data_IF_677450656183
#
_entry.id   IF_677450656183
#
_cell.length_a   1.000
_cell.length_b   1.000
_cell.length_c   1.000
_cell.angle_alpha   90.00
_cell.angle_beta   90.00
_cell.angle_gamma   90.00
#
_symmetry.space_group_name_H-M   'P 1'
#
loop_
_entity.id
_entity.type
_entity.pdbx_description
1 polymer ?
#
# COMPACT_ATOMS: atom_id res chain seq x y z
N UNK A 1 15.56 -2.29 -17.45
CA UNK A 1 14.74 -1.26 -17.19
C UNK A 1 14.83 -0.64 -15.78
N UNK A 2 15.11 -1.42 -14.46
CA UNK A 2 15.55 -1.03 -13.67
C UNK A 2 17.52 -0.82 -13.30
N UNK A 3 18.30 -0.03 -12.65
CA UNK A 3 19.32 0.06 -12.92
C UNK A 3 19.69 -0.65 -11.52
N UNK A 4 19.18 -0.08 -10.37
CA UNK A 4 19.67 -1.22 -9.04
C UNK A 4 18.85 -1.82 -8.17
N UNK A 5 18.96 -2.58 -7.63
CA UNK A 5 17.80 -3.03 -6.83
C UNK A 5 16.93 -2.47 -6.07
N UNK A 6 15.67 -3.09 -6.15
CA UNK A 6 14.46 -2.04 -5.32
C UNK A 6 15.12 -2.40 -3.41
N UNK A 7 14.92 -0.98 -3.35
CA UNK A 7 15.03 -1.07 -2.07
C UNK A 7 13.94 -0.49 -1.14
N UNK A 8 13.48 -1.88 -0.18
CA UNK A 8 12.57 -1.17 0.87
C UNK A 8 12.59 -0.72 1.74
N UNK A 9 11.70 0.33 2.04
CA UNK A 9 12.53 1.42 3.50
C UNK A 9 11.48 0.74 4.64
N UNK A 10 10.60 -0.18 4.66
CA UNK A 10 9.78 -0.47 5.39
C UNK A 10 8.53 0.55 5.66
N UNK A 11 7.61 0.02 6.76
CA UNK A 11 6.76 1.12 7.08
C UNK A 11 7.03 2.41 7.64
N UNK A 12 6.11 3.73 6.91
CA UNK A 12 7.04 4.67 6.68
C UNK A 12 6.32 5.87 7.83
N UNK A 13 4.44 5.11 7.86
CA UNK A 13 3.58 5.65 8.76
C UNK A 13 2.29 4.48 9.26
N UNK A 14 1.67 4.84 10.00
CA UNK A 14 0.52 3.89 10.53
C UNK A 14 -0.48 4.72 10.51
N UNK A 15 -1.64 4.74 10.22
CA UNK A 15 -3.08 5.40 9.78
C UNK A 15 -3.88 4.70 10.86
N UNK A 16 -5.12 5.57 10.95
CA UNK A 16 -6.55 4.68 11.09
C UNK A 16 -6.56 3.45 10.75
N UNK A 17 -6.40 3.61 9.63
CA UNK A 17 -7.09 2.46 8.52
C UNK A 17 -5.96 1.92 7.39
N UNK A 18 -5.01 2.25 7.66
CA UNK A 18 -3.78 2.11 6.47
C UNK A 18 -2.32 1.96 7.30
N UNK A 19 -1.65 1.27 6.28
CA UNK A 19 -0.25 1.33 6.95
C UNK A 19 0.86 1.43 5.20
N UNK A 20 1.65 2.63 5.49
CA UNK A 20 2.13 3.02 4.29
C UNK A 20 3.47 2.25 4.23
N UNK A 21 3.68 1.44 3.54
CA UNK A 21 5.24 1.10 3.10
C UNK A 21 6.00 2.03 1.84
N UNK A 22 6.94 2.28 2.02
CA UNK A 22 7.84 2.98 0.99
C UNK A 22 8.68 2.45 0.44
N UNK A 23 8.73 1.95 -0.62
CA UNK A 23 9.42 1.53 -1.35
C UNK A 23 10.60 2.50 -2.80
N UNK A 24 11.79 2.00 -3.27
CA UNK A 24 12.65 3.05 -4.25
C UNK A 24 13.25 2.37 -4.89
N UNK A 25 12.76 2.92 -6.55
CA UNK A 25 13.69 2.03 -7.55
C UNK A 25 14.42 2.86 -8.09
N UNK A 26 15.53 3.02 -8.38
CA UNK A 26 15.92 3.41 -9.75
C UNK A 26 15.97 2.96 -10.77
N UNK A 27 15.57 3.34 -12.25
CA UNK A 27 15.06 3.34 -13.29
C UNK A 27 16.14 3.93 -14.51
N UNK A 28 15.64 3.73 -15.65
CA UNK A 28 16.51 4.71 -16.76
C UNK A 28 15.48 5.57 -17.02
N UNK A 29 16.04 6.91 -17.61
CA UNK A 29 15.35 7.78 -18.35
C UNK A 29 13.91 7.43 -18.91
N UNK A 30 12.55 8.00 -18.56
CA UNK A 30 11.71 8.11 -19.21
C UNK A 30 11.05 6.38 -18.51
N UNK A 31 11.39 5.67 -18.11
CA UNK A 31 11.29 4.24 -17.89
C UNK A 31 10.34 4.30 -16.32
N UNK A 32 10.15 5.40 -15.77
CA UNK A 32 9.65 5.17 -14.52
C UNK A 32 8.11 4.92 -14.24
N UNK A 33 6.88 5.36 -15.02
CA UNK A 33 6.19 5.26 -15.35
C UNK A 33 5.83 3.66 -15.36
N UNK A 34 6.40 2.46 -16.49
CA UNK A 34 6.45 1.64 -16.95
C UNK A 34 6.56 0.84 -15.95
N UNK A 35 7.86 0.94 -14.67
CA UNK A 35 8.29 0.00 -13.80
C UNK A 35 7.61 0.44 -12.57
N UNK A 36 7.06 1.22 -12.67
CA UNK A 36 5.84 1.71 -11.37
C UNK A 36 4.58 0.88 -11.22
N UNK A 37 3.94 1.09 -12.84
CA UNK A 37 3.11 -0.09 -13.18
C UNK A 37 3.01 -1.24 -13.05
N UNK A 38 4.18 -1.74 -13.63
CA UNK A 38 4.79 -3.27 -13.70
C UNK A 38 4.52 -3.60 -12.18
N UNK A 39 5.51 -2.91 -11.07
CA UNK A 39 5.37 -3.48 -9.45
C UNK A 39 4.17 -2.85 -8.90
N UNK A 40 3.47 -2.27 -8.80
CA UNK A 40 2.25 -2.12 -8.12
C UNK A 40 1.08 -3.25 -9.20
N UNK A 41 1.25 -3.69 -9.84
CA UNK A 41 0.29 -5.29 -10.33
C UNK A 41 0.84 -6.16 -9.67
N UNK A 42 2.36 -5.71 -9.51
CA UNK A 42 3.25 -7.25 -8.94
C UNK A 42 3.10 -7.60 -7.36
N UNK A 43 2.56 -6.38 -6.85
CA UNK A 43 2.49 -6.18 -5.63
C UNK A 43 0.99 -6.03 -5.21
N UNK A 44 0.04 -6.05 -5.98
CA UNK A 44 -1.27 -6.63 -5.72
C UNK A 44 -1.33 -7.91 -5.59
N UNK A 45 -1.11 -8.28 -6.83
CA UNK A 45 -1.21 -9.69 -7.08
C UNK A 45 -0.74 -11.02 -5.75
N UNK A 46 0.85 -10.54 -5.67
CA UNK A 46 1.39 -10.66 -4.25
C UNK A 46 0.15 -10.91 -2.77
N UNK A 47 -0.12 -9.34 -2.68
CA UNK A 47 -1.40 -9.16 -1.38
C UNK A 47 -2.11 -9.95 -1.74
N UNK A 48 -3.18 -10.73 -2.96
CA UNK A 48 -3.97 -11.19 -3.22
C UNK A 48 -3.83 -12.55 -2.70
N UNK A 49 -2.52 -12.93 -2.69
CA UNK A 49 -1.91 -14.45 -2.90
C UNK A 49 -1.86 -14.49 -1.44
N UNK A 50 -1.47 -13.67 -0.62
CA UNK A 50 -1.16 -13.88 0.81
C UNK A 50 -1.96 -13.59 1.70
N UNK A 51 -3.32 -13.20 0.89
CA UNK A 51 -4.55 -12.77 1.42
C UNK A 51 -4.47 -11.38 2.34
N UNK A 52 -3.98 -10.76 2.17
CA UNK A 52 -3.78 -9.26 2.52
C UNK A 52 -4.89 -8.39 2.28
N UNK A 53 -5.73 -8.37 2.78
CA UNK A 53 -7.45 -7.56 2.91
C UNK A 53 -6.92 -5.79 2.68
N UNK A 54 -7.54 -5.17 1.89
CA UNK A 54 -7.31 -3.67 2.28
C UNK A 54 -7.85 -3.60 3.28
N UNK A 55 -7.59 -2.68 4.16
CA UNK A 55 -8.41 -2.01 5.19
C UNK A 55 -9.35 -0.59 4.60
N UNK A 56 -10.76 -1.31 5.35
CA UNK A 56 -11.69 -0.15 4.95
C UNK A 56 -12.13 0.59 6.28
N UNK A 57 -12.21 1.72 6.11
CA UNK A 57 -12.69 3.07 6.98
C UNK A 57 -13.88 2.31 7.56
N UNK A 58 -14.08 1.37 8.96
CA UNK A 58 -15.27 1.33 9.84
C UNK A 58 -15.24 2.25 10.71
N UNK A 59 -16.45 2.90 10.55
CA UNK A 59 -17.24 3.84 11.62
C UNK A 59 -18.41 2.93 12.31
N UNK A 60 -18.29 3.16 13.00
CA UNK A 60 -19.48 2.98 14.63
C UNK A 60 -20.11 3.93 14.66
N UNK A 61 -21.32 3.92 14.87
CA UNK A 61 -21.96 4.99 14.94
C UNK A 61 -22.80 4.48 16.02
N UNK A 62 -22.63 4.96 17.07
CA UNK A 62 -23.57 4.92 18.66
C UNK A 62 -24.62 5.95 18.76
N UNK A 63 -25.46 5.47 18.49
CA UNK A 63 -26.88 6.34 19.35
C UNK A 63 -27.15 6.33 20.82
N UNK A 64 -26.52 7.18 21.52
CA UNK A 64 -26.75 6.76 23.19
C UNK A 64 -28.03 7.50 23.35
N UNK A 65 -28.85 7.01 22.93
CA UNK A 65 -30.25 7.63 23.40
C UNK A 65 -31.30 6.30 24.07
N UNK A 66 -31.18 4.98 24.22
CA UNK A 66 -31.91 4.22 25.12
C UNK A 66 -30.79 4.29 26.78
N UNK A 67 -31.18 5.36 26.87
CA UNK A 67 -31.34 5.51 28.62
C UNK A 67 -32.64 6.73 29.11
N UNK A 68 -33.76 6.02 29.15
CA UNK A 68 -34.81 6.24 29.85
C UNK A 68 -34.82 6.10 31.19
#
# INVERSE_FOLDING_TARGET
>A
KVVEPPVVLGVTSIGNCEVKIRMIIRTLPLKHWSVEREVRKEIKEAFDREKIEIPYPRRINIDFKDKE
#
